data_IF_300652254314
#
_entry.id   IF_300652254314
#
_cell.length_a   1.000
_cell.length_b   1.000
_cell.length_c   1.000
_cell.angle_alpha   90.00
_cell.angle_beta   90.00
_cell.angle_gamma   90.00
#
_symmetry.space_group_name_H-M   'P 1'
#
loop_
_entity.id
_entity.type
_entity.pdbx_description
1 polymer ?
#
# COMPACT_ATOMS: atom_id res chain seq x y z
N UNK A 1 7.42 23.66 -3.43
CA UNK A 1 6.94 22.11 -3.74
C UNK A 1 6.06 21.83 -2.26
N UNK A 2 6.57 22.45 -1.37
CA UNK A 2 5.95 21.61 0.22
C UNK A 2 4.70 22.72 0.72
N UNK A 3 4.91 23.95 0.16
CA UNK A 3 3.82 24.96 0.56
C UNK A 3 2.50 24.45 0.09
N UNK A 4 2.09 23.77 -1.17
CA UNK A 4 0.80 23.63 -1.56
C UNK A 4 0.07 22.67 -0.85
N UNK A 5 1.47 21.57 -0.52
CA UNK A 5 0.71 19.98 0.74
C UNK A 5 0.21 21.20 2.05
N UNK A 6 0.60 21.95 3.07
CA UNK A 6 0.32 22.62 3.91
C UNK A 6 -0.88 23.81 4.06
N UNK A 7 -1.64 24.48 3.14
CA UNK A 7 -1.82 25.50 2.51
C UNK A 7 -3.54 25.21 3.11
N UNK A 8 -3.93 24.04 2.36
CA UNK A 8 -5.61 23.36 2.90
C UNK A 8 -5.63 22.85 4.26
N UNK A 9 -5.03 22.39 5.32
CA UNK A 9 -5.44 22.48 6.47
C UNK A 9 -5.16 24.04 7.34
N UNK A 10 -4.17 24.49 7.04
CA UNK A 10 -3.43 25.84 7.54
C UNK A 10 -4.58 26.80 7.21
N UNK A 11 -5.14 26.79 6.45
CA UNK A 11 -6.23 28.24 5.58
C UNK A 11 -7.85 28.00 6.77
N UNK A 12 -7.88 26.77 7.25
CA UNK A 12 -8.86 26.49 8.18
C UNK A 12 -8.92 26.83 9.81
N UNK A 13 -7.25 26.39 10.33
CA UNK A 13 -7.19 26.72 11.48
C UNK A 13 -6.04 27.97 12.04
N UNK A 14 -5.70 28.54 11.16
CA UNK A 14 -4.83 29.36 11.62
C UNK A 14 -5.08 31.49 10.52
N UNK A 15 -4.95 32.48 11.48
CA UNK A 15 -5.06 33.63 11.55
C UNK A 15 -3.50 33.85 10.46
N UNK A 16 -3.86 34.81 9.13
CA UNK A 16 -2.99 34.73 8.44
C UNK A 16 -1.68 35.35 9.12
N UNK A 17 -1.84 35.57 10.14
CA UNK A 17 0.10 36.37 10.77
C UNK A 17 0.44 35.18 11.25
N UNK A 18 -0.26 34.19 11.72
CA UNK A 18 0.17 33.29 12.41
C UNK A 18 1.13 31.99 11.17
N UNK A 19 0.51 31.88 10.15
CA UNK A 19 0.91 31.29 9.25
C UNK A 19 2.10 31.79 8.30
N UNK A 20 2.40 32.94 8.31
CA UNK A 20 3.67 33.30 8.17
C UNK A 20 5.15 33.20 9.03
N UNK A 21 4.27 33.19 10.58
CA UNK A 21 5.38 33.17 11.26
C UNK A 21 5.51 31.47 11.41
N UNK A 22 4.87 30.38 11.43
CA UNK A 22 5.22 29.36 11.22
C UNK A 22 5.83 28.59 9.81
N UNK A 23 5.34 29.08 8.52
CA UNK A 23 5.80 28.97 7.82
C UNK A 23 7.24 29.27 7.51
N UNK A 24 7.61 30.90 8.37
CA UNK A 24 8.89 30.86 8.91
C UNK A 24 9.85 30.11 9.72
N UNK A 25 8.92 29.64 10.71
CA UNK A 25 9.71 28.41 11.59
C UNK A 25 10.19 27.18 11.06
N UNK A 26 9.14 26.27 10.25
CA UNK A 26 9.27 25.31 9.74
C UNK A 26 10.38 25.31 8.21
N UNK A 27 10.41 26.37 7.85
CA UNK A 27 11.41 26.68 6.69
C UNK A 27 12.59 27.24 7.40
N UNK A 28 12.67 27.59 8.30
CA UNK A 28 13.88 27.62 8.46
C UNK A 28 14.71 26.58 9.68
N UNK A 29 13.64 25.65 10.45
CA UNK A 29 14.66 24.31 10.67
C UNK A 29 14.66 23.28 9.52
N UNK A 30 13.58 23.35 8.33
CA UNK A 30 14.03 22.82 6.76
C UNK A 30 15.29 22.90 6.68
N UNK A 31 15.89 24.46 6.48
CA UNK A 31 17.25 24.61 6.20
C UNK A 31 17.80 24.50 7.58
N UNK A 32 17.97 23.86 8.76
CA UNK A 32 19.23 23.51 9.72
C UNK A 32 19.35 22.01 9.54
N UNK A 33 18.19 21.10 9.30
CA UNK A 33 18.10 20.64 8.79
C UNK A 33 18.37 20.05 6.91
N UNK A 34 20.18 20.04 6.80
CA UNK A 34 20.39 19.73 4.96
C UNK A 34 19.68 18.43 4.95
N UNK A 35 19.09 18.10 4.19
CA UNK A 35 18.97 17.04 3.78
C UNK A 35 19.40 16.26 3.59
N UNK A 36 19.88 15.15 4.56
CA UNK A 36 21.04 13.91 4.57
C UNK A 36 20.66 13.55 3.18
N UNK A 37 21.58 13.37 1.82
CA UNK A 37 21.41 12.66 1.30
C UNK A 37 21.90 10.91 1.83
N UNK A 38 20.56 10.47 1.67
CA UNK A 38 20.24 9.14 2.61
C UNK A 38 21.49 8.03 1.65
N UNK A 39 22.40 7.50 1.91
CA UNK A 39 23.43 6.85 1.20
C UNK A 39 22.86 5.70 1.08
N UNK A 40 22.30 4.93 -0.15
CA UNK A 40 22.00 3.43 -0.08
C UNK A 40 22.85 2.77 0.77
N UNK A 41 21.95 2.53 2.34
CA UNK A 41 22.88 1.52 3.41
C UNK A 41 22.26 0.03 3.03
N UNK A 42 22.99 -0.56 4.23
CA UNK A 42 23.19 -1.94 4.10
C UNK A 42 21.45 -2.12 4.87
N UNK A 43 20.67 -1.36 5.21
CA UNK A 43 19.30 -1.49 6.14
C UNK A 43 18.22 -1.65 4.78
N UNK A 44 19.03 -0.26 3.43
CA UNK A 44 18.33 -0.32 2.04
C UNK A 44 17.91 -1.57 1.11
N UNK A 45 19.06 -2.33 1.52
CA UNK A 45 19.61 -3.32 0.75
C UNK A 45 18.55 -4.39 1.67
N UNK A 46 18.37 -4.47 2.57
CA UNK A 46 18.27 -5.67 3.54
C UNK A 46 16.54 -5.77 3.27
N UNK A 47 15.91 -4.34 3.23
CA UNK A 47 14.61 -4.14 2.58
C UNK A 47 14.08 -4.26 1.36
N UNK A 48 15.10 -4.00 0.82
CA UNK A 48 15.08 -4.83 -1.01
C UNK A 48 14.84 -6.14 -0.96
N UNK A 49 15.51 -6.79 -0.56
CA UNK A 49 15.68 -8.35 -0.58
C UNK A 49 14.93 -9.03 0.19
N UNK A 50 14.20 -8.66 1.17
CA UNK A 50 13.01 -8.73 2.13
C UNK A 50 11.63 -8.38 1.28
N UNK A 51 11.48 -7.21 0.37
CA UNK A 51 10.37 -6.44 -0.32
C UNK A 51 10.22 -7.94 -1.62
N UNK A 52 11.86 -7.61 -1.81
CA UNK A 52 11.71 -9.23 -3.23
C UNK A 52 11.79 -10.63 -2.88
N UNK A 53 11.73 -10.88 -1.38
CA UNK A 53 11.55 -12.27 -1.33
C UNK A 53 9.78 -12.17 -0.74
N UNK A 54 9.27 -11.49 -0.51
CA UNK A 54 8.03 -11.24 0.09
C UNK A 54 7.32 -11.21 -1.22
N UNK A 55 7.47 -10.36 -2.46
CA UNK A 55 6.79 -10.73 -3.43
C UNK A 55 6.84 -11.81 -4.08
N UNK A 56 8.01 -12.34 -4.20
CA UNK A 56 8.31 -14.19 -4.40
C UNK A 56 7.44 -14.85 -3.91
N UNK A 57 7.39 -14.71 -2.83
CA UNK A 57 6.34 -15.65 -1.54
C UNK A 57 4.90 -15.40 -2.02
N UNK A 58 4.20 -14.03 -2.29
CA UNK A 58 3.23 -13.33 -2.71
C UNK A 58 2.58 -14.89 -3.74
N UNK A 59 3.33 -14.31 -5.05
CA UNK A 59 3.15 -14.61 -5.97
C UNK A 59 3.15 -16.12 -6.57
N UNK A 60 4.21 -16.95 -5.91
CA UNK A 60 4.73 -18.28 -5.96
C UNK A 60 3.19 -18.94 -5.86
N UNK A 61 2.89 -19.25 -4.40
CA UNK A 61 1.70 -19.88 -4.48
C UNK A 61 0.67 -19.65 -5.10
N UNK A 62 0.11 -18.42 -5.36
CA UNK A 62 -1.00 -17.68 -6.38
C UNK A 62 -1.18 -18.79 -8.01
N UNK A 63 0.35 -19.02 -8.11
CA UNK A 63 0.45 -19.44 -9.64
C UNK A 63 0.28 -20.84 -9.53
N UNK A 64 0.63 -21.29 -8.51
CA UNK A 64 -0.12 -23.23 -8.03
C UNK A 64 -0.92 -23.73 -9.37
N UNK A 65 -2.21 -22.81 -8.40
CA UNK A 65 -3.27 -23.60 -9.69
C UNK A 65 -3.29 -23.77 -10.82
N UNK A 66 -2.21 -22.71 -11.47
CA UNK A 66 -2.16 -22.67 -13.10
C UNK A 66 -1.13 -23.86 -13.80
N UNK A 67 -0.27 -24.57 -12.88
CA UNK A 67 0.35 -25.55 -12.97
C UNK A 67 -0.28 -27.11 -12.78
N UNK A 68 -0.88 -26.97 -12.08
CA UNK A 68 -1.26 -28.09 -11.30
C UNK A 68 -3.18 -28.65 -12.28
N UNK A 69 -4.15 -27.59 -12.36
CA UNK A 69 -5.02 -27.82 -13.38
C UNK A 69 -4.50 -27.88 -14.63
N UNK A 70 -5.29 -28.96 -15.63
CA UNK A 70 -5.19 -28.87 -16.78
C UNK A 70 -6.47 -28.07 -17.50
N UNK A 71 -7.64 -27.77 -16.76
CA UNK A 71 -8.50 -26.56 -17.71
C UNK A 71 -8.21 -25.43 -17.02
N UNK A 72 -8.07 -24.40 -18.53
CA UNK A 72 -7.25 -23.27 -18.28
C UNK A 72 -8.59 -22.25 -17.28
N UNK A 73 -9.73 -22.83 -17.46
CA UNK A 73 -10.73 -21.92 -16.89
C UNK A 73 -10.92 -21.89 -15.08
N UNK A 74 -11.03 -23.69 -14.77
CA UNK A 74 -11.10 -23.89 -13.48
C UNK A 74 -9.58 -23.20 -12.97
N UNK A 75 -8.28 -22.97 -13.47
CA UNK A 75 -7.06 -22.77 -13.27
C UNK A 75 -7.34 -21.11 -12.81
N UNK A 76 -7.91 -20.34 -13.93
CA UNK A 76 -7.90 -19.02 -13.59
C UNK A 76 -8.76 -18.52 -12.21
N UNK A 77 -10.38 -19.17 -12.17
CA UNK A 77 -10.83 -18.85 -11.30
C UNK A 77 -10.06 -19.31 -9.88
N UNK A 78 -9.34 -21.00 -9.66
CA UNK A 78 -8.69 -21.29 -8.57
C UNK A 78 -7.84 -20.13 -8.12
N UNK A 79 -6.93 -19.43 -8.62
CA UNK A 79 -5.89 -18.38 -8.80
C UNK A 79 -6.71 -17.34 -7.82
N UNK A 80 -7.83 -16.94 -8.49
CA UNK A 80 -8.69 -15.79 -8.43
C UNK A 80 -9.21 -16.15 -7.12
N UNK A 81 -9.70 -17.09 -6.40
CA UNK A 81 -10.35 -17.12 -4.92
C UNK A 81 -9.03 -17.68 -4.55
N UNK A 82 -7.96 -17.54 -4.83
CA UNK A 82 -6.77 -17.99 -3.77
C UNK A 82 -6.03 -16.52 -3.51
N UNK A 83 -6.54 -15.56 -4.31
CA UNK A 83 -5.80 -13.94 -4.63
C UNK A 83 -7.18 -13.25 -3.49
N UNK A 84 -8.16 -13.57 -3.92
CA UNK A 84 -9.41 -13.20 -2.76
C UNK A 84 -8.98 -13.69 -0.98
N UNK A 85 -8.24 -14.81 -1.15
CA UNK A 85 -8.64 -15.48 0.81
C UNK A 85 -7.10 -14.76 1.00
N UNK A 86 -5.72 -14.24 0.28
CA UNK A 86 -4.98 -13.90 0.45
C UNK A 86 -5.00 -12.81 1.01
N UNK A 87 -5.66 -11.99 0.04
CA UNK A 87 -5.98 -10.37 0.03
C UNK A 87 -7.00 -9.97 1.65
N UNK A 88 -7.65 -11.17 2.06
CA UNK A 88 -8.31 -11.27 2.78
C UNK A 88 -8.15 -11.67 4.21
N UNK A 89 -6.92 -12.23 4.64
CA UNK A 89 -6.03 -13.14 5.45
C UNK A 89 -5.46 -11.56 5.46
N UNK A 90 -4.43 -11.03 4.86
CA UNK A 90 -3.72 -9.82 4.60
C UNK A 90 -4.67 -8.80 5.38
N UNK A 91 -5.76 -8.36 4.99
CA UNK A 91 -6.72 -7.12 5.60
C UNK A 91 -7.16 -7.54 7.02
N UNK A 92 -7.44 -9.20 7.42
CA UNK A 92 -7.87 -9.85 8.55
C UNK A 92 -6.74 -9.27 9.84
N UNK A 93 -5.23 -9.63 9.10
CA UNK A 93 -4.19 -9.21 9.96
C UNK A 93 -4.03 -8.02 10.50
N UNK A 94 -3.90 -7.22 9.19
CA UNK A 94 -3.41 -5.54 9.14
C UNK A 94 -4.36 -4.97 9.74
N UNK A 95 -5.78 -5.30 10.47
CA UNK A 95 -6.88 -4.63 10.67
C UNK A 95 -6.47 -4.23 12.39
N UNK A 96 -6.19 -4.74 13.25
CA UNK A 96 -5.62 -4.03 14.30
C UNK A 96 -4.46 -3.10 14.23
N UNK A 97 -3.88 -2.93 12.87
CA UNK A 97 -3.32 -1.11 13.15
C UNK A 97 -4.03 -0.14 12.48
N UNK A 98 -5.91 -0.64 12.25
CA UNK A 98 -6.86 0.41 11.63
C UNK A 98 -8.09 0.55 12.98
N UNK A 99 -8.64 1.29 12.84
CA UNK A 99 -10.18 1.61 13.66
C UNK A 99 -11.35 0.81 12.85
N UNK A 100 -11.06 0.11 11.67
CA UNK A 100 -12.03 -1.12 10.59
C UNK A 100 -11.87 -2.17 11.90
N UNK A 101 -13.00 -3.22 11.79
CA UNK A 101 -12.97 -4.12 12.73
C UNK A 101 -12.60 -5.03 11.77
N UNK A 102 -11.65 -6.19 11.89
CA UNK A 102 -11.31 -7.23 11.39
C UNK A 102 -11.39 -7.69 9.84
N UNK A 103 -13.15 -8.22 10.19
CA UNK A 103 -13.92 -8.98 9.29
C UNK A 103 -14.32 -7.59 7.84
N UNK A 104 -14.58 -6.39 8.60
CA UNK A 104 -14.46 -5.25 7.51
C UNK A 104 -13.52 -5.24 6.80
N UNK A 105 -12.18 -4.98 7.07
CA UNK A 105 -11.46 -4.95 6.32
C UNK A 105 -10.68 -5.89 5.27
N UNK A 106 -10.93 -6.50 5.95
CA UNK A 106 -10.60 -8.04 5.27
C UNK A 106 -11.38 -8.15 4.05
N UNK A 107 -12.82 -7.75 3.70
CA UNK A 107 -13.74 -8.27 3.20
C UNK A 107 -13.80 -6.97 1.97
N UNK A 108 -13.47 -6.05 2.67
CA UNK A 108 -13.14 -4.45 1.54
C UNK A 108 -11.60 -4.68 0.93
N UNK A 109 -10.78 -5.61 0.97
CA UNK A 109 -9.69 -5.25 0.17
C UNK A 109 -9.81 -6.90 -0.69
N UNK A 110 -10.70 -8.04 0.01
CA UNK A 110 -11.23 -8.99 -0.89
C UNK A 110 -11.67 -8.56 -2.00
N UNK A 111 -12.90 -7.79 -1.90
CA UNK A 111 -14.14 -7.46 -2.62
C UNK A 111 -13.19 -6.64 -3.79
N UNK A 112 -11.78 -5.54 -3.87
CA UNK A 112 -11.10 -5.28 -4.49
C UNK A 112 -10.64 -6.37 -5.35
N UNK A 113 -10.09 -7.54 -4.93
CA UNK A 113 -9.18 -8.70 -5.59
C UNK A 113 -10.48 -9.36 -6.73
N UNK A 114 -11.73 -9.42 -6.00
CA UNK A 114 -12.39 -10.10 -6.67
C UNK A 114 -13.16 -8.67 -8.58
N UNK A 115 -13.43 -7.84 -7.79
CA UNK A 115 -13.46 -6.48 -8.96
C UNK A 115 -12.06 -6.38 -9.74
N UNK A 116 -10.91 -6.61 -9.56
CA UNK A 116 -9.75 -6.75 -10.80
C UNK A 116 -9.93 -8.06 -11.20
N UNK A 117 -10.19 -9.01 -10.40
CA UNK A 117 -10.37 -10.71 -11.28
C UNK A 117 -11.53 -10.35 -12.60
N UNK A 118 -12.38 -9.68 -12.15
CA UNK A 118 -13.79 -9.82 -13.15
C UNK A 118 -13.37 -8.77 -14.03
N UNK A 119 -12.45 -7.69 -13.81
CA UNK A 119 -12.55 -6.90 -14.63
C UNK A 119 -11.30 -7.56 -15.68
N UNK A 120 -10.08 -8.45 -15.22
CA UNK A 120 -9.52 -9.31 -15.59
C UNK A 120 -9.90 -9.88 -16.84
N UNK A 121 -10.81 -11.24 -16.19
CA UNK A 121 -12.13 -10.96 -17.20
C UNK A 121 -12.21 -10.68 -18.42
N UNK A 122 -12.92 -9.65 -18.17
CA UNK A 122 -13.68 -9.13 -19.19
C UNK A 122 -12.84 -8.39 -20.47
N UNK A 123 -11.48 -8.53 -20.32
CA UNK A 123 -10.42 -7.79 -21.37
C UNK A 123 -9.55 -9.01 -21.78
N UNK A 124 -9.43 -10.36 -21.30
CA UNK A 124 -8.85 -11.39 -21.28
C UNK A 124 -7.33 -11.60 -21.45
#
# INVERSE_FOLDING_TARGET
MISGALDDELLELAEPETRDAFYRHVAAQARLEQPQRRRLGRDDLIVAVLTLGLMFLATLPLSIPLYFLDDPDTAVFAMNVMGFAFLFIIGWLWADYTTLGRIKLGLALGCIALVLAAVANMFG
#
